data_IF_149946577813
#
_entry.id   IF_149946577813
#
_cell.length_a   1.000
_cell.length_b   1.000
_cell.length_c   1.000
_cell.angle_alpha   90.00
_cell.angle_beta   90.00
_cell.angle_gamma   90.00
#
_symmetry.space_group_name_H-M   'P 1'
#
loop_
_entity.id
_entity.type
_entity.pdbx_description
1 polymer ?
#
# COMPACT_ATOMS: atom_id res chain seq x y z
N UNK A 1 -13.36 -7.99 -7.28
CA UNK A 1 -11.98 -7.76 -7.25
C UNK A 1 -11.60 -9.59 -8.05
N UNK A 2 -10.73 -9.55 -9.15
CA UNK A 2 -10.41 -10.67 -10.20
C UNK A 2 -8.95 -11.09 -9.14
N UNK A 3 -8.62 -12.28 -9.07
CA UNK A 3 -7.58 -12.08 -8.84
C UNK A 3 -6.43 -13.10 -9.83
N UNK A 4 -5.42 -12.80 -10.33
CA UNK A 4 -4.56 -13.05 -11.05
C UNK A 4 -4.20 -14.67 -10.68
N UNK A 5 -4.75 -15.88 -11.77
CA UNK A 5 -4.79 -17.15 -11.59
C UNK A 5 -3.19 -17.55 -11.69
N UNK A 6 -2.07 -16.58 -12.77
CA UNK A 6 -0.71 -17.02 -12.54
C UNK A 6 0.09 -16.55 -11.25
N UNK A 7 -0.55 -15.67 -10.48
CA UNK A 7 0.01 -15.73 -9.25
C UNK A 7 -0.14 -16.52 -8.07
N UNK A 8 0.64 -16.86 -7.27
CA UNK A 8 0.25 -17.90 -6.09
C UNK A 8 -0.68 -17.12 -5.49
N UNK A 9 -1.59 -18.20 -4.76
CA UNK A 9 -3.09 -17.84 -3.72
C UNK A 9 -2.66 -18.29 -2.44
N UNK A 10 -1.50 -18.73 -2.53
CA UNK A 10 -1.80 -19.34 -0.39
C UNK A 10 -0.86 -18.43 0.44
N UNK A 11 -0.01 -17.68 -0.72
CA UNK A 11 0.79 -16.26 0.37
C UNK A 11 0.16 -14.98 -0.35
N UNK A 12 1.11 -13.57 0.59
CA UNK A 12 1.18 -12.74 0.47
C UNK A 12 2.57 -12.17 0.63
N UNK A 13 3.69 -11.52 -0.07
CA UNK A 13 4.10 -10.57 0.52
C UNK A 13 4.16 -8.82 1.31
N UNK A 14 4.43 -8.74 1.98
CA UNK A 14 4.33 -7.40 2.59
C UNK A 14 5.49 -6.49 2.51
N UNK A 15 5.80 -5.73 1.62
CA UNK A 15 6.82 -5.33 0.83
C UNK A 15 6.90 -3.73 2.25
N UNK A 16 7.95 -3.86 3.69
CA UNK A 16 7.77 -2.77 4.55
C UNK A 16 8.83 -1.67 3.82
N UNK A 17 9.18 -0.63 4.35
CA UNK A 17 10.05 0.33 4.34
C UNK A 17 11.37 0.06 5.18
N UNK A 18 11.66 -1.05 5.69
CA UNK A 18 12.97 -1.30 6.53
C UNK A 18 14.43 -1.07 6.03
N UNK A 19 15.38 -1.14 6.57
CA UNK A 19 16.50 -1.10 5.69
C UNK A 19 16.91 -2.76 4.87
N UNK A 20 16.52 -3.61 4.67
CA UNK A 20 16.40 -4.36 4.14
C UNK A 20 15.87 -4.63 2.75
N UNK A 21 15.27 -3.45 2.46
CA UNK A 21 14.55 -3.00 0.73
C UNK A 21 15.10 -2.20 0.38
N UNK A 22 16.26 -1.84 0.83
CA UNK A 22 17.38 -1.23 0.33
C UNK A 22 17.96 -2.26 -0.98
N UNK A 23 17.73 -3.58 -0.76
CA UNK A 23 18.24 -4.31 -1.43
C UNK A 23 17.14 -5.18 -2.33
N UNK A 24 17.30 -4.53 -3.42
CA UNK A 24 16.43 -4.65 -4.20
C UNK A 24 16.46 -5.57 -5.16
N UNK A 25 17.41 -6.82 -4.97
CA UNK A 25 18.43 -7.93 -6.01
C UNK A 25 16.56 -8.91 -5.66
N UNK A 26 16.33 -8.61 -4.62
CA UNK A 26 14.64 -9.83 -4.36
C UNK A 26 13.60 -9.50 -5.11
N UNK A 27 13.35 -8.31 -5.69
CA UNK A 27 12.04 -8.02 -6.51
C UNK A 27 11.84 -9.02 -7.74
N UNK A 28 12.93 -9.57 -8.25
CA UNK A 28 12.52 -10.81 -9.36
C UNK A 28 11.95 -11.78 -8.84
N UNK A 29 12.21 -12.39 -7.31
CA UNK A 29 11.41 -13.29 -7.11
C UNK A 29 10.16 -13.51 -6.51
N UNK A 30 9.23 -12.07 -6.56
CA UNK A 30 8.39 -11.55 -6.10
C UNK A 30 7.27 -11.43 -7.63
N UNK A 31 7.77 -11.72 -8.69
CA UNK A 31 7.22 -11.91 -9.74
C UNK A 31 5.87 -12.12 -10.54
N UNK A 32 5.43 -13.69 -9.48
CA UNK A 32 4.83 -14.77 -9.54
C UNK A 32 3.84 -14.45 -8.00
N UNK A 33 3.98 -13.51 -7.41
CA UNK A 33 3.66 -13.51 -6.04
C UNK A 33 2.26 -11.99 -5.96
N UNK A 34 1.42 -12.37 -5.25
CA UNK A 34 0.65 -11.51 -4.25
C UNK A 34 2.06 -10.59 -3.88
N UNK A 35 1.49 -8.92 -4.05
CA UNK A 35 2.39 -8.30 -2.71
C UNK A 35 1.58 -7.20 -2.68
N UNK A 36 1.72 -6.58 -1.27
CA UNK A 36 1.22 -5.71 -0.46
C UNK A 36 2.44 -4.73 -0.22
N UNK A 37 2.22 -3.23 -0.80
CA UNK A 37 3.31 -2.34 -0.44
C UNK A 37 2.84 -1.58 0.03
N UNK A 38 3.38 -1.32 1.41
CA UNK A 38 3.63 0.06 2.20
C UNK A 38 4.50 1.20 2.04
N UNK A 39 3.51 2.61 2.46
CA UNK A 39 4.26 3.54 2.33
C UNK A 39 4.99 4.35 1.75
N UNK A 40 5.94 4.52 1.40
CA UNK A 40 7.20 5.42 0.01
C UNK A 40 7.06 4.52 -0.93
N UNK A 41 6.71 3.11 -1.02
CA UNK A 41 6.95 2.43 -1.99
C UNK A 41 6.17 2.65 -3.37
N UNK A 42 5.12 3.78 -2.87
CA UNK A 42 4.41 4.30 -4.31
C UNK A 42 5.46 4.68 -5.14
N UNK A 43 6.36 5.73 -4.05
CA UNK A 43 7.47 6.20 -5.39
C UNK A 43 8.21 5.71 -5.80
N UNK A 44 8.66 4.00 -6.00
CA UNK A 44 9.39 2.96 -7.03
C UNK A 44 8.62 2.48 -7.80
N UNK A 45 8.99 3.20 -8.85
CA UNK A 45 8.46 2.71 -10.29
C UNK A 45 8.89 1.48 -10.68
N UNK A 46 10.07 1.07 -10.49
CA UNK A 46 10.36 -0.20 -10.84
C UNK A 46 9.85 -1.59 -10.31
N UNK A 47 9.09 -1.48 -10.22
CA UNK A 47 7.87 -2.75 -9.60
C UNK A 47 6.58 -2.66 -9.62
N UNK A 48 5.52 -3.54 -10.06
CA UNK A 48 4.26 -3.37 -9.69
C UNK A 48 3.88 -4.66 -8.20
N UNK A 49 3.04 -3.55 -7.44
CA UNK A 49 2.33 -4.40 -6.90
C UNK A 49 0.92 -4.23 -6.95
N UNK A 50 0.65 -5.29 -6.02
CA UNK A 50 -1.05 -5.46 -5.94
C UNK A 50 -2.22 -4.76 -5.26
N UNK A 51 -1.61 -4.68 -3.93
CA UNK A 51 -2.54 -3.83 -3.08
C UNK A 51 -1.06 -3.19 -2.27
N UNK A 52 -2.04 -2.17 -1.76
CA UNK A 52 -1.58 -0.93 -1.22
C UNK A 52 -1.85 -0.48 0.18
N UNK A 53 -1.05 0.22 1.10
CA UNK A 53 -1.24 0.21 2.26
C UNK A 53 -0.51 1.52 3.35
N UNK A 54 -1.23 2.06 3.73
CA UNK A 54 -0.62 3.02 4.04
C UNK A 54 -1.27 3.74 5.59
N UNK A 55 -0.07 4.14 6.93
CA UNK A 55 -0.94 4.33 8.08
C UNK A 55 -1.48 5.80 8.49
N UNK A 56 -0.38 6.48 7.48
CA UNK A 56 -0.66 8.11 7.51
C UNK A 56 -0.15 8.37 6.43
N UNK A 57 -1.35 8.33 5.33
CA UNK A 57 -1.17 9.09 3.78
C UNK A 57 -1.17 10.64 3.78
N UNK A 58 -1.07 11.36 5.01
CA UNK A 58 -0.67 12.90 4.72
C UNK A 58 0.73 12.87 4.98
N UNK A 59 1.53 12.14 5.43
CA UNK A 59 3.16 12.16 6.02
C UNK A 59 3.50 11.83 4.32
N UNK A 60 2.55 11.70 3.52
CA UNK A 60 3.44 11.34 1.64
C UNK A 60 3.58 12.71 1.21
N UNK A 61 2.45 13.68 1.64
CA UNK A 61 2.68 14.94 0.89
C UNK A 61 4.07 15.55 0.99
N UNK A 62 4.59 15.82 2.44
CA UNK A 62 5.92 15.94 2.06
C UNK A 62 7.00 15.60 1.85
N UNK A 63 6.63 14.25 1.73
CA UNK A 63 7.83 13.51 0.88
C UNK A 63 7.68 13.86 -0.68
N UNK A 64 6.42 13.35 -0.92
CA UNK A 64 6.20 13.59 -2.20
C UNK A 64 6.94 15.39 -2.78
N UNK A 65 6.64 16.28 -2.04
CA UNK A 65 7.19 18.12 -2.17
C UNK A 65 8.79 17.61 -2.22
N UNK A 66 9.00 17.23 -1.23
CA UNK A 66 10.86 17.08 -1.32
C UNK A 66 11.61 16.61 -2.34
N UNK A 67 10.80 15.33 -3.23
CA UNK A 67 11.60 14.68 -4.24
C UNK A 67 10.32 14.98 -5.33
N UNK A 68 10.11 15.54 -5.85
CA UNK A 68 9.00 15.72 -6.78
C UNK A 68 8.10 15.04 -7.06
N UNK A 69 7.71 14.08 -6.56
CA UNK A 69 6.65 13.01 -6.37
C UNK A 69 5.31 13.72 -6.57
N UNK A 70 4.97 14.81 -6.58
CA UNK A 70 3.57 15.33 -6.54
C UNK A 70 2.54 14.75 -7.36
N UNK A 71 3.19 14.69 -8.57
CA UNK A 71 2.34 14.50 -9.88
C UNK A 71 2.23 12.76 -9.80
N UNK A 72 3.43 11.62 -9.32
CA UNK A 72 2.90 10.54 -8.69
C UNK A 72 1.68 9.98 -7.64
N UNK A 73 2.03 10.92 -6.49
CA UNK A 73 1.20 10.68 -5.49
C UNK A 73 -0.45 11.04 -5.92
N UNK A 74 -0.64 12.07 -7.11
CA UNK A 74 -2.05 11.96 -7.60
C UNK A 74 -2.51 11.04 -8.22
N UNK A 75 -1.67 10.89 -9.26
CA UNK A 75 -2.06 9.67 -10.24
C UNK A 75 -2.02 8.42 -9.63
N UNK A 76 -1.46 8.48 -8.50
CA UNK A 76 -1.31 6.79 -7.39
C UNK A 76 -2.90 6.81 -6.83
N UNK A 77 -3.19 7.78 -6.17
CA UNK A 77 -4.57 7.60 -5.22
C UNK A 77 -5.61 7.96 -6.30
N UNK A 78 -5.47 8.14 -7.59
CA UNK A 78 -6.88 8.14 -8.36
C UNK A 78 -6.98 6.98 -9.05
N UNK A 79 -6.22 6.50 -8.68
CA UNK A 79 -5.76 4.97 -9.56
C UNK A 79 -6.67 3.74 -9.32
N UNK A 80 -7.12 2.71 -9.68
CA UNK A 80 -7.65 1.56 -9.31
C UNK A 80 -7.22 0.71 -8.54
N UNK A 81 -5.94 1.22 -8.85
CA UNK A 81 -4.79 -0.01 -7.59
C UNK A 81 -6.09 -0.26 -6.31
N UNK A 82 -6.35 -0.95 -5.58
CA UNK A 82 -6.69 -1.06 -4.73
C UNK A 82 -6.01 -0.78 -3.31
N UNK A 83 -6.38 0.40 -2.39
CA UNK A 83 -5.68 0.71 -1.06
C UNK A 83 -6.27 0.96 -0.03
N UNK A 84 -5.47 0.85 1.03
CA UNK A 84 -6.18 1.29 2.15
C UNK A 84 -5.47 2.43 3.00
N UNK A 85 -5.62 3.30 3.97
CA UNK A 85 -5.30 4.12 4.81
C UNK A 85 -5.74 4.17 6.10
N UNK A 86 -5.36 4.45 7.37
CA UNK A 86 -5.57 4.08 8.67
C UNK A 86 -6.83 4.93 9.09
N UNK A 87 -6.60 6.19 8.49
CA UNK A 87 -7.83 7.37 8.47
C UNK A 87 -8.09 8.21 7.40
N UNK A 88 -10.06 7.47 6.97
CA UNK A 88 -10.16 8.17 6.00
C UNK A 88 -10.38 9.68 6.14
N UNK A 89 -10.87 10.16 7.24
CA UNK A 89 -11.63 11.79 6.83
C UNK A 89 -10.33 12.56 7.00
N UNK A 90 -9.59 12.27 8.03
CA UNK A 90 -8.15 13.09 7.93
C UNK A 90 -7.42 13.06 6.93
N UNK A 91 -7.17 11.77 5.89
CA UNK A 91 -6.71 12.02 4.92
C UNK A 91 -7.06 12.47 3.89
N UNK A 92 -8.56 12.10 3.48
CA UNK A 92 -9.14 12.92 2.56
C UNK A 92 -9.04 14.22 2.93
N UNK A 93 -9.54 15.24 3.83
CA UNK A 93 -9.13 16.46 4.05
C UNK A 93 -7.78 17.20 3.99
N UNK A 94 -6.88 16.50 4.31
CA UNK A 94 -5.42 17.25 3.81
C UNK A 94 -5.10 16.74 2.48
N UNK A 95 -5.50 15.85 1.23
CA UNK A 95 -5.50 15.55 0.27
C UNK A 95 -6.34 16.77 -0.19
N UNK A 96 -7.17 16.83 -0.28
CA UNK A 96 -8.05 17.55 -1.11
C UNK A 96 -7.43 18.92 -0.96
N UNK A 97 -6.64 19.41 -0.10
CA UNK A 97 -6.08 20.65 0.25
C UNK A 97 -4.93 20.63 -0.83
N UNK A 98 -4.53 19.71 -1.82
CA UNK A 98 -3.14 19.89 -3.01
C UNK A 98 -3.95 18.90 -3.99
N UNK A 99 -5.58 19.05 -4.14
CA UNK A 99 -6.36 18.70 -4.88
C UNK A 99 -5.88 17.43 -5.77
N UNK A 100 -5.64 16.45 -4.63
CA UNK A 100 -5.38 15.13 -4.75
C UNK A 100 -6.88 14.23 -4.40
N UNK A 101 -7.66 13.63 -5.52
CA UNK A 101 -8.40 12.39 -5.77
C UNK A 101 -8.44 11.14 -5.72
N UNK A 102 -9.48 10.78 -4.59
CA UNK A 102 -9.36 9.52 -4.70
C UNK A 102 -9.78 8.72 -5.55
N UNK A 103 -9.43 7.76 -5.60
CA UNK A 103 -10.28 6.84 -6.42
C UNK A 103 -10.93 6.13 -6.43
N UNK A 104 -11.52 4.72 -6.86
CA UNK A 104 -12.84 4.28 -6.37
C UNK A 104 -12.70 3.30 -5.30
N UNK A 105 -11.10 2.58 -5.81
CA UNK A 105 -10.72 1.61 -5.16
C UNK A 105 -9.75 2.17 -3.52
N UNK A 106 -9.90 3.25 -3.07
CA UNK A 106 -8.95 3.87 -2.01
C UNK A 106 -9.98 3.92 -1.31
N UNK A 107 -9.70 2.95 0.05
CA UNK A 107 -10.45 3.05 1.20
C UNK A 107 -9.67 3.23 2.35
N UNK A 108 -10.91 4.31 2.67
CA UNK A 108 -10.62 4.89 4.13
C UNK A 108 -10.47 3.69 5.41
N UNK A 109 -9.88 3.72 6.23
CA UNK A 109 -10.24 2.65 7.54
C UNK A 109 -10.07 1.60 7.10
N UNK A 110 -8.85 0.67 7.51
CA UNK A 110 -8.93 -0.47 7.36
C UNK A 110 -9.66 -1.65 8.11
N UNK A 111 -10.73 -2.54 8.33
CA UNK A 111 -11.97 -2.92 8.57
C UNK A 111 -11.47 -3.87 10.23
N UNK A 112 -10.39 -2.92 11.02
CA UNK A 112 -9.56 -3.81 11.73
C UNK A 112 -10.72 -4.81 12.62
N UNK A 113 -11.49 -4.58 12.70
CA UNK A 113 -12.62 -4.46 13.90
C UNK A 113 -13.73 -5.66 13.66
N UNK A 114 -13.66 -6.16 12.08
CA UNK A 114 -14.71 -6.72 11.22
C UNK A 114 -13.65 -7.79 10.98
N UNK A 115 -12.24 -8.06 11.01
CA UNK A 115 -11.22 -9.18 10.88
C UNK A 115 -11.49 -10.20 12.22
N UNK A 116 -11.49 -11.28 12.03
CA UNK A 116 -12.03 -12.24 12.71
C UNK A 116 -10.67 -13.02 12.72
N UNK A 117 -9.63 -12.31 13.56
CA UNK A 117 -8.66 -13.37 13.74
C UNK A 117 -8.46 -14.66 14.53
N UNK A 118 -8.32 -15.79 13.65
CA UNK A 118 -8.51 -17.16 14.17
C UNK A 118 -6.89 -17.63 14.18
N UNK A 119 -6.14 -16.28 15.31
CA UNK A 119 -4.67 -16.99 15.44
C UNK A 119 -5.13 -17.28 16.94
N UNK A 120 -4.42 -18.97 17.24
CA UNK A 120 -3.53 -19.71 18.11
C UNK A 120 -2.86 -19.26 19.24
N UNK A 121 -2.98 -18.82 20.04
CA UNK A 121 -1.61 -18.25 20.85
C UNK A 121 -0.51 -19.15 20.78
N UNK A 122 -0.63 -20.20 20.66
CA UNK A 122 0.82 -21.14 20.69
C UNK A 122 1.20 -20.74 19.14
N UNK A 123 0.31 -20.14 18.45
CA UNK A 123 0.92 -20.22 16.77
C UNK A 123 1.45 -18.51 16.97
N UNK A 124 1.56 -18.09 17.45
CA UNK A 124 1.76 -16.51 18.07
C UNK A 124 3.34 -16.32 18.48
N UNK A 125 3.31 -17.63 19.72
CA UNK A 125 4.65 -17.76 20.45
C UNK A 125 5.55 -18.72 19.84
N UNK A 126 5.24 -19.45 18.74
CA UNK A 126 6.07 -20.24 17.97
C UNK A 126 7.00 -18.96 16.67
#
# INVERSE_FOLDING_TARGET
MNLDINKRQDRVFVLACGKSCDVVDFLPFLKNEYVIAVSRWLFYDKFNFDFYFVNDAEKLIPIAHRHGGMDELKQFFSSDLIKWTRDADTDVKQFEKYNITWGKHTYGTFPWNKIKWNLNHEHLLQ
#
